data_IF_478090336723
#
_entry.id   IF_478090336723
#
_cell.length_a   1.000
_cell.length_b   1.000
_cell.length_c   1.000
_cell.angle_alpha   90.00
_cell.angle_beta   90.00
_cell.angle_gamma   90.00
#
_symmetry.space_group_name_H-M   'P 1'
#
loop_
_entity.id
_entity.type
_entity.pdbx_description
1 polymer ?
#
# COMPACT_ATOMS: atom_id res chain seq x y z
N UNK A 1 15.06 3.94 -1.35
CA UNK A 1 14.47 5.25 -0.56
C UNK A 1 14.15 5.93 -1.90
N UNK A 2 14.87 6.35 -2.44
CA UNK A 2 14.75 7.97 -3.50
C UNK A 2 13.43 6.95 -4.68
N UNK A 3 13.73 6.15 -5.24
CA UNK A 3 12.89 5.35 -6.02
C UNK A 3 11.54 4.64 -6.04
N UNK A 4 11.13 4.47 -4.77
CA UNK A 4 10.47 4.20 -3.79
C UNK A 4 9.22 6.01 -3.75
N UNK A 5 9.75 7.32 -3.56
CA UNK A 5 9.42 8.33 -3.43
C UNK A 5 8.94 8.47 -4.92
N UNK A 6 10.13 9.05 -6.00
CA UNK A 6 9.53 9.22 -7.46
C UNK A 6 7.90 8.13 -7.58
N UNK A 7 8.19 7.21 -7.33
CA UNK A 7 7.25 6.33 -8.08
C UNK A 7 5.89 6.88 -7.31
N UNK A 8 6.20 7.06 -6.05
CA UNK A 8 4.39 7.29 -4.71
C UNK A 8 4.29 8.61 -5.49
N UNK A 9 5.10 9.48 -5.48
CA UNK A 9 4.95 11.37 -5.82
C UNK A 9 4.61 11.18 -7.42
N UNK A 10 4.69 10.12 -8.73
CA UNK A 10 4.53 10.05 -9.93
C UNK A 10 2.48 9.52 -9.40
N UNK A 11 2.78 8.62 -9.05
CA UNK A 11 1.09 8.24 -8.63
C UNK A 11 0.31 9.06 -8.24
N UNK A 12 0.33 9.69 -7.29
CA UNK A 12 0.10 11.25 -6.70
C UNK A 12 -0.38 12.27 -7.45
N UNK A 13 0.85 12.11 -8.77
CA UNK A 13 0.67 13.13 -9.78
C UNK A 13 -0.23 13.05 -10.72
N UNK A 14 -0.63 11.36 -11.02
CA UNK A 14 -1.22 11.08 -12.23
C UNK A 14 -2.83 11.09 -12.02
N UNK A 15 -2.88 11.28 -10.14
CA UNK A 15 -4.36 11.32 -10.04
C UNK A 15 -5.02 9.96 -9.57
N UNK A 16 -4.04 8.62 -9.20
CA UNK A 16 -4.07 7.73 -8.58
C UNK A 16 -4.87 7.73 -7.37
N UNK A 17 -4.84 8.48 -6.79
CA UNK A 17 -5.48 8.80 -5.07
C UNK A 17 -6.75 9.21 -4.97
N UNK A 18 -6.97 10.29 -6.29
CA UNK A 18 -7.97 10.84 -5.97
C UNK A 18 -9.73 10.04 -5.39
N UNK A 19 -9.58 9.00 -6.07
CA UNK A 19 -10.54 7.78 -6.07
C UNK A 19 -10.68 6.59 -5.21
N UNK A 20 -9.19 6.46 -4.65
CA UNK A 20 -8.75 5.91 -3.73
C UNK A 20 -9.41 5.70 -2.31
N UNK A 21 -10.02 4.12 -1.95
CA UNK A 21 -10.91 3.97 -0.95
C UNK A 21 -9.90 3.39 0.15
N UNK A 22 -8.75 2.98 0.16
CA UNK A 22 -7.87 2.41 0.97
C UNK A 22 -6.42 2.15 0.17
N UNK A 23 -5.74 2.09 1.12
CA UNK A 23 -4.03 1.96 0.01
C UNK A 23 -3.16 0.52 1.26
N UNK A 24 -2.92 -0.11 0.32
CA UNK A 24 -2.14 -1.93 0.98
C UNK A 24 -1.06 -1.60 0.34
N UNK A 25 -0.33 -1.29 1.71
CA UNK A 25 1.08 -1.78 0.95
C UNK A 25 1.75 -2.78 1.56
N UNK A 26 2.49 -3.39 0.38
CA UNK A 26 2.69 -4.74 0.47
C UNK A 26 4.39 -5.04 1.10
N UNK A 27 4.79 -6.09 1.60
CA UNK A 27 5.56 -6.35 2.47
C UNK A 27 6.86 -5.43 1.84
N UNK A 28 7.67 -4.79 1.81
CA UNK A 28 9.12 -4.18 0.87
C UNK A 28 10.57 -5.44 1.74
N UNK A 29 10.94 -6.00 1.07
CA UNK A 29 12.24 -6.61 1.17
C UNK A 29 13.32 -6.17 0.68
N UNK A 30 14.76 -6.58 0.87
CA UNK A 30 15.29 -5.77 0.33
C UNK A 30 15.73 -4.37 -0.44
N UNK A 31 15.56 -3.44 0.49
CA UNK A 31 15.36 -2.05 0.29
C UNK A 31 16.62 -1.66 0.23
N UNK A 32 17.15 -1.43 -1.00
CA UNK A 32 18.79 -0.88 -1.22
C UNK A 32 19.36 0.57 -0.70
N UNK A 33 19.91 0.53 0.36
CA UNK A 33 20.44 1.52 1.29
C UNK A 33 21.05 2.51 0.10
N UNK A 34 20.21 4.13 0.27
CA UNK A 34 20.97 4.73 -0.17
C UNK A 34 22.23 5.11 0.06
N UNK A 35 23.25 6.17 -0.80
CA UNK A 35 24.39 6.16 -0.31
C UNK A 35 24.21 7.67 -0.08
N UNK A 36 23.55 8.68 0.43
CA UNK A 36 22.79 9.52 1.52
C UNK A 36 21.95 9.18 1.89
N UNK A 37 21.93 9.69 3.18
CA UNK A 37 20.62 9.12 4.14
C UNK A 37 19.48 10.12 3.45
N UNK A 38 18.59 9.47 3.74
CA UNK A 38 17.13 10.11 2.93
C UNK A 38 16.77 10.70 3.92
N UNK A 39 16.79 10.28 5.15
CA UNK A 39 16.28 10.91 6.73
C UNK A 39 14.49 10.80 6.66
N UNK A 40 14.38 9.90 6.33
CA UNK A 40 12.62 9.40 6.06
C UNK A 40 12.72 7.61 6.19
N UNK A 41 11.85 6.70 6.53
CA UNK A 41 11.62 5.46 5.91
C UNK A 41 10.94 5.87 5.05
N UNK A 42 10.28 4.54 4.66
CA UNK A 42 9.68 4.42 2.97
C UNK A 42 7.89 4.27 3.25
N UNK A 43 7.85 3.98 4.68
CA UNK A 43 6.01 4.06 5.38
C UNK A 43 6.24 5.63 5.45
N UNK A 44 7.13 6.50 6.06
CA UNK A 44 7.04 8.30 5.68
C UNK A 44 7.35 8.86 4.92
N UNK A 45 7.64 8.44 3.55
CA UNK A 45 7.57 8.66 2.61
C UNK A 45 5.93 8.70 2.01
N UNK A 46 5.44 6.79 2.43
CA UNK A 46 4.34 7.41 1.73
C UNK A 46 3.70 7.97 2.25
N UNK A 47 3.16 7.99 3.51
CA UNK A 47 2.72 8.47 4.57
C UNK A 47 2.58 10.02 3.86
N UNK A 48 3.72 10.68 3.92
CA UNK A 48 3.53 12.32 3.85
C UNK A 48 3.23 12.39 2.24
N UNK A 49 2.98 11.57 1.05
CA UNK A 49 2.35 11.71 -0.35
C UNK A 49 1.45 11.18 -0.38
N UNK A 50 0.64 11.07 0.57
CA UNK A 50 -0.86 10.38 0.88
C UNK A 50 -1.62 11.28 1.96
N UNK A 51 -1.16 12.20 2.56
CA UNK A 51 -1.41 12.97 3.81
C UNK A 51 -2.82 13.56 3.67
N UNK A 52 -2.66 13.80 2.17
CA UNK A 52 -4.41 15.01 1.71
C UNK A 52 -5.44 14.36 1.57
N UNK A 53 -4.96 12.88 1.28
CA UNK A 53 -6.30 11.68 1.41
C UNK A 53 -7.34 11.45 2.58
N UNK A 54 -8.16 11.34 2.54
CA UNK A 54 -8.83 10.72 3.58
C UNK A 54 -9.24 9.57 3.54
N UNK A 55 -8.44 8.13 3.27
CA UNK A 55 -8.60 6.84 3.87
C UNK A 55 -7.56 5.86 4.33
N UNK A 56 -7.80 4.61 4.68
CA UNK A 56 -6.31 4.10 5.43
C UNK A 56 -5.44 3.65 4.54
N UNK A 57 -4.54 3.80 5.32
CA UNK A 57 -3.14 2.85 4.89
C UNK A 57 -2.74 1.60 5.46
N UNK A 58 -2.58 0.94 5.15
CA UNK A 58 -1.96 -0.69 5.71
C UNK A 58 -0.69 -0.52 5.09
N UNK A 59 0.44 -1.02 6.01
CA UNK A 59 1.89 -1.32 5.72
C UNK A 59 1.36 -3.20 6.16
N UNK A 60 2.80 -3.97 5.78
CA UNK A 60 3.78 -5.43 5.63
C UNK A 60 2.42 -6.26 5.61
N UNK A 61 1.88 -5.62 4.38
CA UNK A 61 0.71 -6.78 3.70
C UNK A 61 1.02 -8.64 3.13
N UNK A 62 0.92 -9.37 3.21
CA UNK A 62 1.75 -10.72 3.01
C UNK A 62 1.81 -10.53 1.18
N UNK A 63 2.24 -9.39 0.47
CA UNK A 63 2.60 -9.79 -0.42
C UNK A 63 3.77 -8.83 -1.33
N UNK A 64 4.76 -9.37 -1.90
CA UNK A 64 5.65 -8.68 -2.23
C UNK A 64 6.89 -9.75 -2.52
N UNK A 65 8.05 -9.33 -2.72
CA UNK A 65 9.76 -10.53 -2.77
C UNK A 65 9.78 -11.19 -1.39
N UNK A 66 8.28 -11.65 -0.58
CA UNK A 66 9.03 -12.30 0.68
C UNK A 66 8.25 -13.96 0.53
N UNK A 67 9.11 -14.55 1.75
CA UNK A 67 8.22 -16.18 1.91
C UNK A 67 7.03 -16.01 1.76
N UNK A 68 6.60 -15.20 2.99
CA UNK A 68 4.84 -15.79 3.43
C UNK A 68 3.93 -14.65 1.65
N UNK A 69 4.51 -14.96 0.74
CA UNK A 69 3.55 -13.89 -0.23
C UNK A 69 2.41 -14.79 -0.77
N UNK A 70 1.24 -14.06 -0.52
CA UNK A 70 -0.33 -14.64 -1.03
C UNK A 70 -0.85 -14.00 -1.80
N UNK A 71 -1.35 -14.74 -2.51
CA UNK A 71 -2.31 -14.78 -3.64
C UNK A 71 -3.41 -13.83 -3.54
N UNK A 72 -2.92 -12.69 -4.47
CA UNK A 72 -4.32 -11.27 -4.22
C UNK A 72 -5.47 -11.91 -5.69
N UNK A 73 -6.96 -11.67 -5.09
CA UNK A 73 -7.59 -11.45 -6.04
C UNK A 73 -7.59 -10.00 -6.18
N UNK A 74 -7.07 -9.75 -7.55
CA UNK A 74 -7.11 -8.59 -8.58
C UNK A 74 -8.84 -8.32 -9.15
N UNK A 75 -9.22 -7.26 -8.91
CA UNK A 75 -10.89 -6.86 -9.51
C UNK A 75 -11.90 -7.72 -8.84
N UNK A 76 -11.77 -8.32 -7.51
CA UNK A 76 -12.47 -7.98 -6.20
C UNK A 76 -12.97 -7.09 -5.89
N UNK A 77 -14.28 -6.88 -5.01
CA UNK A 77 -14.64 -5.86 -4.12
C UNK A 77 -13.70 -6.26 -2.74
N UNK A 78 -13.63 -5.61 -2.20
CA UNK A 78 -12.87 -6.01 -0.49
C UNK A 78 -12.96 -4.89 0.70
N UNK A 79 -13.21 -5.53 1.42
CA UNK A 79 -13.60 -4.84 2.51
C UNK A 79 -11.68 -4.81 3.55
N UNK A 80 -11.41 -3.68 3.60
CA UNK A 80 -10.59 -3.30 4.33
C UNK A 80 -10.95 -2.07 6.01
N UNK A 81 -9.93 -3.02 6.64
CA UNK A 81 -10.13 -2.03 8.28
C UNK A 81 -9.07 -2.02 8.91
N UNK A 82 -8.44 -1.26 9.14
CA UNK A 82 -6.79 -0.55 9.99
C UNK A 82 -7.62 -0.08 11.09
N UNK A 83 -6.57 -0.67 11.80
CA UNK A 83 -6.52 -0.38 13.19
C UNK A 83 -4.78 -0.50 13.88
N UNK A 84 -4.73 0.34 15.14
CA UNK A 84 -3.37 0.94 15.27
C UNK A 84 -2.82 -0.90 15.35
N UNK A 85 -3.43 -2.26 16.00
CA UNK A 85 -2.33 -3.43 16.16
C UNK A 85 -3.00 -4.59 14.88
N UNK A 86 -3.96 -4.04 13.89
CA UNK A 86 -4.59 -4.97 13.14
C UNK A 86 -4.67 -4.34 12.20
N UNK A 87 -4.74 -5.12 11.18
CA UNK A 87 -5.25 -5.20 9.53
C UNK A 87 -6.06 -6.37 9.40
N UNK A 88 -7.14 -6.06 8.95
CA UNK A 88 -8.47 -6.92 8.36
C UNK A 88 -8.32 -6.58 6.59
N UNK A 89 -8.09 -7.56 5.72
CA UNK A 89 -9.02 -7.52 4.97
C UNK A 89 -9.72 -8.73 4.36
N UNK A 90 -10.58 -8.28 4.24
CA UNK A 90 -11.94 -9.55 3.51
C UNK A 90 -12.37 -9.25 1.96
N UNK A 91 -12.17 -10.46 1.34
CA UNK A 91 -12.25 -10.78 -0.16
C UNK A 91 -14.23 -10.52 0.01
N UNK A 92 -14.75 -10.37 -0.61
CA UNK A 92 -16.75 -9.84 -0.39
C UNK A 92 -16.67 -11.64 -1.36
N UNK A 93 -17.66 -12.45 -0.42
CA UNK A 93 -17.70 -13.56 -1.70
C UNK A 93 -18.27 -13.34 -3.60
N UNK A 94 -18.00 -13.74 -4.22
CA UNK A 94 -18.82 -13.83 -5.53
C UNK A 94 -19.92 -13.70 -5.31
N UNK A 95 -20.86 -12.99 -6.13
CA UNK A 95 -21.80 -12.86 -5.96
C UNK A 95 -22.57 -14.07 -6.72
N UNK A 96 -23.35 -15.31 -6.37
CA UNK A 96 -23.58 -16.05 -7.40
C UNK A 96 -24.57 -15.29 -8.61
N UNK A 97 -23.81 -15.21 -9.69
CA UNK A 97 -23.74 -14.57 -11.13
C UNK A 97 -25.26 -14.56 -11.02
N UNK A 98 -25.72 -12.67 -11.45
CA UNK A 98 -26.95 -12.56 -12.13
C UNK A 98 -27.32 -12.72 -13.56
#
# INVERSE_FOLDING_TARGET
>A
LYHIDRMVISLKRAGAFEHCKGLIIGAFSSIKPNTTDFGMTYEEIILDAVKDYDFPVSFDFPAGHIRDNRTLLLGKEISLKVKEKKTVVKFTKAQPNK
#
